data_IF_148860654428
#
_entry.id   IF_148860654428
#
_cell.length_a   1.000
_cell.length_b   1.000
_cell.length_c   1.000
_cell.angle_alpha   90.00
_cell.angle_beta   90.00
_cell.angle_gamma   90.00
#
_symmetry.space_group_name_H-M   'P 1'
#
loop_
_entity.id
_entity.type
_entity.pdbx_description
1 polymer ?
#
# COMPACT_ATOMS: atom_id res chain seq x y z
N UNK A 1 2.62 -21.85 26.01
CA UNK A 1 2.06 -20.76 24.69
C UNK A 1 1.88 -21.30 23.63
N UNK A 2 0.48 -21.47 22.89
CA UNK A 2 0.75 -22.50 21.63
C UNK A 2 0.63 -21.24 20.47
N UNK A 3 0.49 -19.88 20.87
CA UNK A 3 0.48 -18.66 19.93
C UNK A 3 2.01 -18.04 19.68
N UNK A 4 2.42 -18.96 18.97
CA UNK A 4 4.07 -18.57 18.62
C UNK A 4 4.20 -18.26 17.19
N UNK A 5 4.44 -17.14 16.52
CA UNK A 5 4.96 -17.14 15.25
C UNK A 5 6.03 -17.87 14.63
N UNK A 6 5.83 -18.69 13.62
CA UNK A 6 7.16 -19.31 13.17
C UNK A 6 8.38 -18.09 12.56
N UNK A 7 9.66 -18.90 12.64
CA UNK A 7 10.53 -17.86 12.30
C UNK A 7 10.20 -17.40 10.97
N UNK A 8 9.70 -18.10 10.37
CA UNK A 8 9.35 -17.36 8.47
C UNK A 8 8.14 -16.20 8.75
N UNK A 9 6.74 -16.62 9.31
CA UNK A 9 6.19 -15.84 10.04
C UNK A 9 6.65 -14.39 10.54
N UNK A 10 7.58 -14.75 11.10
CA UNK A 10 7.99 -13.27 12.02
C UNK A 10 9.04 -12.72 10.70
N UNK A 11 10.15 -13.03 9.94
CA UNK A 11 10.45 -12.77 8.99
C UNK A 11 9.85 -12.09 7.82
N UNK A 12 8.77 -13.02 7.53
CA UNK A 12 7.56 -12.30 6.40
C UNK A 12 6.95 -10.50 6.76
N UNK A 13 7.13 -10.64 8.33
CA UNK A 13 5.64 -9.52 9.08
C UNK A 13 7.03 -8.07 9.18
N UNK A 14 8.23 -8.49 9.09
CA UNK A 14 9.26 -7.51 9.08
C UNK A 14 10.00 -7.20 7.31
N UNK A 15 9.75 -7.43 6.80
CA UNK A 15 10.51 -7.50 5.72
C UNK A 15 9.56 -5.95 4.72
N UNK A 16 10.35 -5.45 4.00
CA UNK A 16 9.96 -4.54 3.26
C UNK A 16 8.27 -4.56 2.58
N UNK A 17 7.86 -3.62 2.44
CA UNK A 17 6.44 -3.17 2.12
C UNK A 17 6.40 -3.19 0.26
N UNK A 18 5.89 -4.83 -0.68
CA UNK A 18 6.00 -4.54 -2.00
C UNK A 18 5.25 -4.38 -2.86
N UNK A 19 5.30 -3.72 -3.73
CA UNK A 19 4.53 -2.88 -5.07
C UNK A 19 3.26 -3.53 -4.97
N UNK A 20 3.75 -4.90 -5.14
CA UNK A 20 1.94 -5.55 -4.90
C UNK A 20 1.03 -5.36 -3.91
N UNK A 21 1.87 -5.55 -2.82
CA UNK A 21 0.82 -5.15 -1.73
C UNK A 21 -0.12 -3.63 -1.56
N UNK A 22 1.32 -3.16 -2.34
CA UNK A 22 0.63 -1.51 -2.19
C UNK A 22 -0.72 -1.24 -3.69
N UNK A 23 -0.38 -2.02 -4.46
CA UNK A 23 -1.05 -2.31 -5.59
C UNK A 23 -2.41 -2.72 -4.89
N UNK A 24 -2.31 -4.17 -4.71
CA UNK A 24 -3.79 -5.11 -3.70
C UNK A 24 -4.49 -3.64 -3.30
N UNK A 25 -3.93 -3.14 -1.80
CA UNK A 25 -4.21 -2.64 -1.31
C UNK A 25 -4.93 -1.32 -1.62
N UNK A 26 -4.71 -0.62 -2.92
CA UNK A 26 -5.46 0.64 -3.92
C UNK A 26 -6.52 0.09 -4.50
N UNK A 27 -6.43 -1.18 -5.07
CA UNK A 27 -7.94 -1.65 -5.62
C UNK A 27 -8.52 -2.34 -5.00
N UNK A 28 -8.45 -2.70 -3.53
CA UNK A 28 -9.67 -3.05 -3.06
C UNK A 28 -10.49 -2.12 -2.41
N UNK A 29 -10.05 -0.82 -2.22
CA UNK A 29 -10.75 0.28 -2.40
C UNK A 29 -11.97 0.45 -2.69
N UNK A 30 -13.06 0.32 -2.50
CA UNK A 30 -14.87 0.35 -3.71
C UNK A 30 -14.83 1.88 -4.37
N UNK A 31 -14.84 1.77 -5.79
CA UNK A 31 -14.51 3.02 -6.63
C UNK A 31 -15.70 4.18 -5.86
N UNK A 32 -16.98 4.11 -5.55
CA UNK A 32 -17.36 5.06 -4.72
C UNK A 32 -17.14 5.00 -3.58
N UNK A 33 -15.65 5.27 -2.78
CA UNK A 33 -16.17 5.35 -1.53
C UNK A 33 -15.79 7.05 -1.46
N UNK A 34 -16.11 7.64 -0.71
CA UNK A 34 -15.83 9.08 -0.56
C UNK A 34 -14.26 9.28 -1.06
N UNK A 35 -13.97 10.66 -1.70
CA UNK A 35 -12.59 10.30 -1.99
C UNK A 35 -11.60 11.81 -0.39
N UNK A 36 -10.37 11.38 -0.78
CA UNK A 36 -9.51 12.12 0.28
C UNK A 36 -9.72 13.83 0.38
N UNK A 37 -8.79 14.61 0.93
CA UNK A 37 -9.02 15.73 1.19
C UNK A 37 -8.82 16.13 -0.35
N UNK A 38 -7.99 15.49 -1.46
CA UNK A 38 -7.07 16.08 -2.53
C UNK A 38 -8.64 15.73 -3.35
N UNK A 39 -9.98 15.76 -3.22
CA UNK A 39 -11.02 15.32 -4.18
C UNK A 39 -10.78 14.07 -5.14
N UNK A 40 -10.22 13.55 -5.05
CA UNK A 40 -9.58 11.71 -6.11
C UNK A 40 -10.47 11.02 -4.96
N UNK A 41 -10.96 10.15 -5.39
CA UNK A 41 -11.38 9.04 -5.24
C UNK A 41 -10.36 7.73 -5.34
N UNK A 42 -10.60 5.93 -4.93
CA UNK A 42 -9.94 5.50 -5.40
C UNK A 42 -10.03 4.76 -6.76
N UNK A 43 -10.97 5.24 -7.54
CA UNK A 43 -11.22 4.71 -8.80
C UNK A 43 -10.06 5.74 -9.75
N UNK A 44 -10.09 7.16 -9.56
CA UNK A 44 -8.35 7.98 -10.29
C UNK A 44 -7.56 7.44 -10.18
N UNK A 45 -7.06 6.61 -9.13
CA UNK A 45 -5.49 6.22 -8.35
C UNK A 45 -5.33 4.67 -9.26
N UNK A 46 -6.53 3.90 -9.69
CA UNK A 46 -6.64 3.00 -10.13
C UNK A 46 -6.82 2.52 -11.71
N UNK A 47 -7.49 4.62 -12.18
CA UNK A 47 -7.31 4.30 -13.76
C UNK A 47 -6.17 4.86 -14.01
N UNK A 48 -5.36 6.01 -13.55
CA UNK A 48 -4.24 6.47 -13.92
C UNK A 48 -2.94 5.33 -13.70
N UNK A 49 -3.37 3.99 -12.74
CA UNK A 49 -1.89 3.21 -12.27
C UNK A 49 -0.74 3.32 -12.93
N UNK A 50 -0.88 2.89 -14.56
CA UNK A 50 -0.25 3.10 -15.58
C UNK A 50 0.99 3.64 -15.44
N UNK A 51 0.58 5.29 -15.04
CA UNK A 51 0.93 6.47 -14.88
C UNK A 51 1.53 6.55 -13.72
N UNK A 52 0.92 6.73 -12.81
CA UNK A 52 1.43 7.16 -11.66
C UNK A 52 1.42 5.80 -10.33
N UNK A 53 1.44 4.76 -10.49
CA UNK A 53 1.97 3.64 -9.91
C UNK A 53 2.93 3.74 -9.17
N UNK A 54 4.11 3.42 -10.20
CA UNK A 54 5.44 3.68 -9.71
C UNK A 54 5.49 4.14 -8.81
N UNK A 55 5.48 5.79 -8.37
CA UNK A 55 5.30 7.10 -7.98
C UNK A 55 4.89 6.76 -6.56
N UNK A 56 3.54 6.07 -6.47
CA UNK A 56 3.16 5.62 -5.41
C UNK A 56 3.64 4.84 -4.83
N UNK A 57 3.99 3.71 -5.54
CA UNK A 57 4.84 2.76 -4.23
C UNK A 57 6.24 3.28 -3.82
N UNK A 58 6.68 4.07 -4.84
CA UNK A 58 7.91 4.82 -4.17
C UNK A 58 7.47 5.47 -2.77
N UNK A 59 6.62 6.48 -3.50
CA UNK A 59 6.24 7.19 -1.56
C UNK A 59 5.95 6.20 -0.52
N UNK A 60 5.16 5.44 -0.96
CA UNK A 60 4.54 4.34 0.15
C UNK A 60 5.85 4.23 1.02
N UNK A 61 6.96 3.63 0.19
CA UNK A 61 8.50 2.85 0.88
C UNK A 61 9.13 3.49 1.67
N UNK A 62 8.62 4.32 0.64
CA UNK A 62 9.80 5.81 1.24
C UNK A 62 9.10 6.26 2.64
N UNK A 63 7.80 6.37 3.54
CA UNK A 63 7.09 6.79 4.31
C UNK A 63 7.25 5.75 5.42
N UNK A 64 7.50 4.14 4.90
CA UNK A 64 7.79 2.87 5.47
C UNK A 64 9.05 2.96 6.47
N UNK A 65 10.05 3.11 5.62
CA UNK A 65 11.35 3.52 5.40
C UNK A 65 12.18 4.94 6.51
N UNK A 66 11.63 5.72 6.45
CA UNK A 66 11.75 7.34 6.63
C UNK A 66 10.82 7.44 7.65
N UNK A 67 9.99 6.91 7.55
CA UNK A 67 8.81 7.55 8.80
C UNK A 67 8.49 8.89 7.94
N UNK A 68 7.95 9.03 7.46
CA UNK A 68 7.92 11.08 6.95
C UNK A 68 7.38 10.68 5.63
N UNK A 69 6.73 11.92 5.28
CA UNK A 69 5.54 12.44 4.19
C UNK A 69 6.56 13.85 3.60
#
# INVERSE_FOLDING_TARGET
FRNKLTPDEAEFMVRDVSNEEIKQAIFLIDDNKAPGPDGFSAYFYKKAWDIIGNDICSAVQEFFLLGRF
#
